data_IF_627160859437
#
_entry.id   IF_627160859437
#
_cell.length_a   1.000
_cell.length_b   1.000
_cell.length_c   1.000
_cell.angle_alpha   90.00
_cell.angle_beta   90.00
_cell.angle_gamma   90.00
#
_symmetry.space_group_name_H-M   'P 1'
#
loop_
_entity.id
_entity.type
_entity.pdbx_description
1 polymer ?
#
# COMPACT_ATOMS: atom_id res chain seq x y z
N UNK A 1 2.48 -16.38 0.33
CA UNK A 1 1.24 -18.04 -0.44
C UNK A 1 2.28 -18.12 -1.82
N UNK A 2 2.22 -19.27 -1.84
CA UNK A 2 2.98 -20.46 -3.34
C UNK A 2 2.18 -20.98 -3.82
N UNK A 3 2.22 -21.07 -5.49
CA UNK A 3 1.75 -22.09 -5.82
C UNK A 3 1.80 -23.64 -5.47
N UNK A 4 0.54 -24.13 -4.85
CA UNK A 4 0.37 -25.77 -5.09
C UNK A 4 -0.01 -26.46 -5.98
N UNK A 5 -0.56 -27.97 -5.85
CA UNK A 5 -0.61 -28.72 -7.43
C UNK A 5 -2.20 -28.10 -7.85
N UNK A 6 -1.56 -28.27 -9.32
CA UNK A 6 -2.56 -27.29 -10.17
C UNK A 6 -2.64 -25.58 -9.62
N UNK A 7 -1.07 -25.12 -9.93
CA UNK A 7 -1.69 -23.55 -9.54
C UNK A 7 -2.68 -23.36 -8.50
N UNK A 8 -2.94 -24.42 -7.52
CA UNK A 8 -3.74 -23.74 -6.34
C UNK A 8 -3.23 -22.69 -5.31
N UNK A 9 -3.55 -21.45 -5.03
CA UNK A 9 -2.48 -20.65 -4.34
C UNK A 9 -2.80 -21.40 -2.59
N UNK A 10 -1.43 -21.41 -2.18
CA UNK A 10 -1.37 -22.53 -0.70
C UNK A 10 -0.82 -21.23 0.53
N UNK A 11 -1.11 -21.23 1.14
CA UNK A 11 -0.32 -19.94 2.83
C UNK A 11 0.83 -20.76 3.32
N UNK A 12 2.07 -20.93 3.06
CA UNK A 12 3.16 -21.41 3.39
C UNK A 12 3.52 -20.52 5.03
N UNK A 13 3.41 -21.67 6.16
CA UNK A 13 3.43 -20.97 7.54
C UNK A 13 4.47 -21.36 8.02
N UNK A 14 5.33 -21.30 9.38
CA UNK A 14 6.00 -21.87 9.98
C UNK A 14 5.35 -22.32 11.30
N UNK A 15 5.12 -23.38 11.72
CA UNK A 15 4.67 -23.65 12.53
C UNK A 15 4.90 -24.70 13.19
N UNK A 16 5.69 -24.60 14.54
CA UNK A 16 6.29 -25.45 15.63
C UNK A 16 7.51 -25.78 15.14
N UNK A 17 8.40 -25.00 14.27
CA UNK A 17 9.61 -24.95 13.51
C UNK A 17 9.22 -25.52 12.37
N UNK A 18 8.30 -26.25 12.07
CA UNK A 18 8.38 -26.68 10.56
C UNK A 18 7.65 -25.83 9.94
N UNK A 19 8.06 -26.03 8.32
CA UNK A 19 7.18 -24.97 6.84
C UNK A 19 6.14 -26.07 7.37
N UNK A 20 4.60 -26.05 6.97
CA UNK A 20 3.47 -26.31 6.50
C UNK A 20 3.05 -25.42 5.31
N UNK A 21 1.91 -26.34 4.55
CA UNK A 21 1.70 -25.47 3.15
C UNK A 21 -0.42 -26.32 3.70
N UNK A 22 -0.89 -24.62 3.68
CA UNK A 22 -2.27 -25.03 4.00
C UNK A 22 -2.68 -24.48 2.73
N UNK A 23 -3.86 -24.90 2.50
CA UNK A 23 -4.75 -24.23 1.15
C UNK A 23 -6.23 -23.22 2.05
N UNK A 24 -6.88 -22.51 1.28
CA UNK A 24 -7.41 -21.47 2.38
C UNK A 24 -8.29 -22.14 2.72
N UNK A 25 -8.99 -23.26 2.33
CA UNK A 25 -9.94 -24.26 3.32
C UNK A 25 -9.93 -24.76 4.11
N UNK A 26 -8.27 -24.62 4.46
CA UNK A 26 -7.77 -25.47 5.71
C UNK A 26 -7.33 -24.59 6.84
N UNK A 27 -7.23 -23.44 6.39
CA UNK A 27 -7.41 -22.09 6.82
C UNK A 27 -8.92 -21.78 7.60
N UNK A 28 -9.65 -21.55 6.58
CA UNK A 28 -11.04 -21.38 6.99
C UNK A 28 -11.76 -22.31 7.92
N UNK A 29 -11.49 -23.78 7.90
CA UNK A 29 -11.85 -24.70 8.44
C UNK A 29 -11.54 -24.17 10.43
N UNK A 30 -10.26 -23.89 10.18
CA UNK A 30 -9.66 -23.60 11.57
C UNK A 30 -10.60 -22.26 12.34
N UNK A 31 -10.97 -21.23 11.48
CA UNK A 31 -12.08 -20.03 12.25
C UNK A 31 -13.44 -21.04 11.85
N UNK A 32 -13.79 -22.25 11.75
CA UNK A 32 -15.21 -22.76 11.78
C UNK A 32 -14.73 -23.13 12.88
N UNK A 33 -13.76 -24.20 13.17
CA UNK A 33 -13.38 -25.12 14.40
C UNK A 33 -13.72 -24.22 15.51
N UNK A 34 -13.02 -23.35 15.49
CA UNK A 34 -12.63 -22.38 16.58
C UNK A 34 -14.85 -21.91 17.22
N UNK A 35 -15.35 -21.65 15.60
CA UNK A 35 -16.74 -20.86 16.07
C UNK A 35 -17.50 -22.05 16.71
N UNK A 36 -17.39 -23.29 16.04
CA UNK A 36 -17.79 -24.44 16.84
C UNK A 36 -17.67 -24.76 18.04
N UNK A 37 -16.34 -25.05 18.29
CA UNK A 37 -15.48 -24.82 19.86
C UNK A 37 -16.55 -23.57 20.93
N UNK A 38 -16.28 -22.32 20.58
CA UNK A 38 -17.61 -21.44 21.15
C UNK A 38 -18.56 -21.57 21.19
N UNK A 39 -19.02 -22.16 19.87
CA UNK A 39 -20.48 -22.65 20.39
C UNK A 39 -21.30 -23.50 21.17
N UNK A 40 -20.02 -25.01 21.03
CA UNK A 40 -20.23 -26.33 22.08
C UNK A 40 -20.11 -25.74 23.24
N UNK A 41 -19.16 -24.76 23.56
CA UNK A 41 -18.94 -24.04 25.43
C UNK A 41 -20.29 -23.57 25.16
N UNK A 42 -20.86 -22.97 24.65
CA UNK A 42 -22.07 -21.84 24.98
C UNK A 42 -23.51 -22.35 24.94
N UNK A 43 -23.38 -23.65 24.56
CA UNK A 43 -24.42 -24.89 24.25
C UNK A 43 -24.69 -25.60 25.35
N UNK A 44 -23.25 -26.06 25.85
CA UNK A 44 -22.93 -27.28 26.62
C UNK A 44 -23.16 -28.24 26.13
N UNK A 45 -23.49 -28.08 24.78
CA UNK A 45 -23.53 -29.56 23.80
C UNK A 45 -22.78 -29.74 22.65
N UNK A 46 -22.87 -30.90 21.71
CA UNK A 46 -21.85 -30.71 20.57
C UNK A 46 -22.61 -30.06 19.39
N UNK A 47 -21.95 -29.61 18.48
CA UNK A 47 -22.66 -29.06 16.95
C UNK A 47 -22.34 -29.23 16.07
N UNK A 48 -23.00 -29.88 15.43
CA UNK A 48 -22.71 -30.76 13.82
C UNK A 48 -23.37 -30.07 12.56
N UNK A 49 -24.40 -29.61 12.39
CA UNK A 49 -25.18 -28.84 11.39
C UNK A 49 -24.91 -27.19 11.54
N UNK A 50 -24.56 -26.56 10.52
CA UNK A 50 -24.28 -25.06 10.34
C UNK A 50 -24.86 -24.70 9.01
N UNK A 51 -25.20 -23.19 9.42
CA UNK A 51 -25.39 -22.28 8.23
C UNK A 51 -24.29 -21.79 7.95
N UNK A 52 -23.79 -20.98 6.35
CA UNK A 52 -22.81 -20.45 6.64
C UNK A 52 -22.73 -19.44 5.25
N UNK A 53 -21.87 -18.27 5.85
CA UNK A 53 -22.49 -17.09 5.14
C UNK A 53 -21.13 -17.07 3.97
N UNK A 54 -21.50 -16.26 2.96
CA UNK A 54 -20.79 -16.01 2.01
C UNK A 54 -20.91 -14.76 0.74
N UNK A 55 -20.11 -14.41 0.94
CA UNK A 55 -20.07 -12.59 -0.21
C UNK A 55 -21.45 -13.36 -1.44
N UNK A 56 -22.41 -12.46 -1.66
CA UNK A 56 -23.58 -12.57 -2.99
C UNK A 56 -22.99 -12.76 -4.34
N UNK A 57 -21.40 -12.01 -4.58
CA UNK A 57 -20.85 -12.56 -5.56
C UNK A 57 -20.03 -13.81 -6.04
N UNK A 58 -19.87 -14.84 -5.20
CA UNK A 58 -19.14 -15.76 -4.99
C UNK A 58 -19.77 -16.82 -5.63
N UNK A 59 -18.56 -17.25 -6.55
CA UNK A 59 -19.10 -17.70 -7.85
C UNK A 59 -19.02 -19.82 -6.92
N UNK A 60 -19.45 -20.81 -7.75
CA UNK A 60 -19.89 -21.96 -7.24
C UNK A 60 -18.54 -22.31 -7.03
N UNK A 61 -17.28 -22.32 -7.12
CA UNK A 61 -15.83 -22.73 -6.84
C UNK A 61 -15.87 -22.37 -5.60
N UNK A 62 -16.39 -21.04 -5.25
CA UNK A 62 -15.60 -20.39 -3.63
C UNK A 62 -16.56 -20.97 -2.68
N UNK A 63 -17.96 -21.08 -3.39
CA UNK A 63 -19.21 -21.88 -2.82
C UNK A 63 -18.50 -22.97 -2.03
N UNK A 64 -18.14 -23.83 -3.29
CA UNK A 64 -17.64 -25.25 -2.25
C UNK A 64 -16.15 -25.02 -1.86
N UNK A 65 -15.57 -24.55 -1.93
CA UNK A 65 -14.86 -24.19 -0.86
C UNK A 65 -14.86 -24.30 0.53
N UNK A 66 -15.99 -22.80 0.76
CA UNK A 66 -16.79 -22.77 1.60
C UNK A 66 -17.19 -23.73 2.81
N UNK A 67 -17.68 -24.82 1.79
CA UNK A 67 -18.39 -26.02 2.38
C UNK A 67 -17.25 -27.19 2.63
N UNK A 68 -16.46 -26.66 2.09
CA UNK A 68 -15.05 -27.87 1.82
C UNK A 68 -14.57 -27.96 3.35
N UNK A 69 -14.43 -26.31 3.58
CA UNK A 69 -13.86 -25.72 4.86
C UNK A 69 -15.11 -26.48 6.39
N UNK A 70 -15.98 -25.88 5.78
CA UNK A 70 -17.21 -26.74 7.02
C UNK A 70 -17.16 -28.24 7.08
N UNK A 71 -16.83 -28.85 5.75
CA UNK A 71 -16.43 -30.04 6.31
C UNK A 71 -15.26 -30.80 7.34
N UNK A 72 -14.28 -29.94 6.85
CA UNK A 72 -12.85 -30.09 7.47
C UNK A 72 -13.23 -29.47 9.10
N UNK A 73 -13.93 -28.22 9.41
CA UNK A 73 -13.96 -28.37 10.05
C UNK A 73 -15.22 -29.55 11.64
N UNK A 74 -15.62 -30.12 10.83
CA UNK A 74 -16.41 -31.58 11.15
C UNK A 74 -18.08 -30.90 11.35
N UNK A 75 -17.89 -29.96 10.40
CA UNK A 75 -19.72 -29.40 10.36
C UNK A 75 -20.41 -29.56 9.29
N UNK A 76 -21.63 -30.38 9.21
CA UNK A 76 -22.51 -30.19 8.03
C UNK A 76 -22.71 -29.25 8.00
N UNK A 77 -22.70 -28.48 6.48
CA UNK A 77 -23.24 -27.33 6.30
C UNK A 77 -24.34 -27.34 5.57
N UNK A 78 -25.83 -27.30 6.13
CA UNK A 78 -26.80 -27.24 5.76
C UNK A 78 -26.79 -25.92 4.62
N UNK A 79 -26.60 -25.20 4.40
CA UNK A 79 -26.97 -24.46 3.80
C UNK A 79 -25.84 -23.49 3.03
N UNK A 80 -25.73 -22.93 2.10
CA UNK A 80 -24.74 -21.49 1.92
C UNK A 80 -25.69 -20.43 1.67
N UNK A 81 -25.58 -19.77 2.18
CA UNK A 81 -26.46 -17.94 2.03
C UNK A 81 -25.87 -17.19 1.93
N UNK A 82 -26.06 -16.05 1.30
CA UNK A 82 -25.47 -14.67 0.88
C UNK A 82 -25.50 -13.73 1.92
N UNK A 83 -24.71 -13.43 2.19
CA UNK A 83 -24.47 -12.15 3.48
C UNK A 83 -25.50 -10.87 3.15
N UNK A 84 -25.76 -10.52 2.33
CA UNK A 84 -27.14 -9.72 2.07
C UNK A 84 -28.23 -10.29 2.58
N UNK A 85 -28.60 -11.78 1.82
CA UNK A 85 -29.94 -12.32 2.19
C UNK A 85 -29.75 -12.67 3.73
N UNK A 86 -28.72 -12.77 4.47
CA UNK A 86 -28.52 -13.38 5.97
C UNK A 86 -28.71 -12.05 6.79
N UNK A 87 -28.32 -10.85 6.90
CA UNK A 87 -28.48 -9.45 7.11
C UNK A 87 -30.08 -9.41 7.17
N UNK A 88 -30.91 -9.65 6.04
CA UNK A 88 -32.12 -9.51 5.95
C UNK A 88 -33.32 -10.38 6.76
N UNK A 89 -32.42 -11.18 7.49
CA UNK A 89 -33.01 -12.70 8.36
C UNK A 89 -32.04 -12.55 9.80
N UNK A 90 -31.66 -11.20 10.32
CA UNK A 90 -30.82 -11.21 11.23
C UNK A 90 -31.40 -10.99 12.53
N UNK A 91 -33.04 -10.66 12.95
CA UNK A 91 -33.49 -10.84 14.18
C UNK A 91 -34.73 -10.98 14.16
N UNK A 92 -35.33 -12.53 14.37
CA UNK A 92 -36.96 -12.30 14.49
C UNK A 92 -38.02 -11.58 13.21
N UNK A 93 -37.56 -11.58 12.33
CA UNK A 93 -38.13 -10.83 11.05
C UNK A 93 -38.13 -9.45 11.88
N UNK A 94 -37.45 -8.27 12.46
CA UNK A 94 -37.41 -7.47 13.19
C UNK A 94 -36.57 -6.44 11.66
N UNK A 95 -37.18 -6.05 10.54
CA UNK A 95 -36.20 -5.29 10.24
C UNK A 95 -35.14 -3.85 10.95
N UNK A 96 -33.90 -4.03 10.41
CA UNK A 96 -33.31 -2.72 11.43
C UNK A 96 -33.87 -1.55 10.64
N UNK A 97 -34.26 -1.01 10.40
CA UNK A 97 -34.41 0.26 9.58
C UNK A 97 -34.42 1.78 10.62
N UNK A 98 -32.73 2.33 10.19
CA UNK A 98 -32.38 2.73 10.86
C UNK A 98 -32.13 4.34 9.97
N UNK A 99 -32.35 5.42 10.03
CA UNK A 99 -31.76 6.62 9.26
C UNK A 99 -30.58 7.28 9.95
N UNK A 100 -29.28 7.56 8.79
CA UNK A 100 -28.87 8.57 9.45
C UNK A 100 -28.53 10.00 8.90
N UNK A 101 -28.68 10.85 9.50
CA UNK A 101 -28.96 12.01 9.40
C UNK A 101 -27.43 12.99 8.97
N UNK A 102 -27.28 13.49 8.21
CA UNK A 102 -26.40 14.02 7.98
C UNK A 102 -25.46 14.78 9.09
N UNK A 103 -26.29 15.35 10.10
CA UNK A 103 -25.69 16.08 10.92
C UNK A 103 -24.54 14.74 11.83
N UNK A 104 -26.33 13.65 11.95
CA UNK A 104 -25.12 12.72 12.70
C UNK A 104 -24.22 11.79 12.07
N UNK A 105 -23.90 11.70 11.20
CA UNK A 105 -22.63 10.86 10.01
C UNK A 105 -21.60 12.31 10.39
N UNK A 106 -21.99 13.73 9.97
CA UNK A 106 -20.65 14.54 10.06
C UNK A 106 -20.29 14.47 12.05
N UNK A 107 -20.57 14.30 12.69
CA UNK A 107 -20.77 14.51 14.47
C UNK A 107 -19.54 13.33 14.11
N UNK A 108 -19.89 12.10 13.82
CA UNK A 108 -19.58 10.79 13.77
C UNK A 108 -18.01 10.94 13.37
N UNK A 109 -17.69 11.70 12.38
CA UNK A 109 -16.37 11.33 11.19
C UNK A 109 -15.92 12.87 11.39
N UNK A 110 -16.45 13.43 12.67
CA UNK A 110 -15.53 15.17 12.21
C UNK A 110 -14.19 15.21 12.95
N UNK A 111 -13.82 14.53 14.12
CA UNK A 111 -12.43 14.47 14.40
C UNK A 111 -11.49 13.66 13.16
N UNK A 112 -11.64 12.75 12.02
CA UNK A 112 -11.27 12.68 10.82
C UNK A 112 -11.37 13.35 9.51
N UNK A 113 -12.24 14.05 9.74
CA UNK A 113 -12.04 15.13 8.92
C UNK A 113 -11.22 16.61 9.56
N UNK A 114 -10.89 16.49 10.67
CA UNK A 114 -10.08 17.87 11.36
C UNK A 114 -9.27 17.47 11.01
N UNK A 115 -8.71 16.08 11.10
CA UNK A 115 -7.31 15.21 10.82
C UNK A 115 -6.86 15.88 8.92
N UNK A 116 -7.96 15.97 8.49
CA UNK A 116 -7.93 15.86 6.93
C UNK A 116 -6.69 17.36 6.99
N UNK A 117 -7.67 18.85 7.81
CA UNK A 117 -7.32 19.94 7.21
C UNK A 117 -5.53 20.14 8.11
N UNK A 118 -5.40 18.64 8.81
CA UNK A 118 -3.73 19.11 9.49
C UNK A 118 -3.08 19.03 8.66
N UNK A 119 -3.33 18.25 7.37
CA UNK A 119 -2.62 18.02 6.29
C UNK A 119 -2.57 19.36 5.21
N UNK A 120 -3.34 19.91 5.35
CA UNK A 120 -3.51 20.81 4.46
C UNK A 120 -2.41 22.02 5.19
N UNK A 121 -2.55 22.09 6.51
CA UNK A 121 -1.98 23.21 7.42
C UNK A 121 -0.40 22.82 6.86
N UNK A 122 -0.08 21.83 7.64
CA UNK A 122 1.47 20.74 6.96
C UNK A 122 1.82 21.66 5.46
N UNK A 123 1.15 21.43 4.66
CA UNK A 123 1.73 21.94 3.27
C UNK A 123 1.59 23.12 3.24
N UNK A 124 0.77 24.19 3.63
CA UNK A 124 1.49 25.74 4.05
C UNK A 124 2.39 25.78 4.71
N UNK A 125 2.94 25.54 6.19
CA UNK A 125 4.08 25.31 6.54
C UNK A 125 5.06 25.53 5.70
N UNK A 126 5.70 23.64 4.95
CA UNK A 126 6.01 23.15 4.04
C UNK A 126 6.73 24.42 3.40
N UNK A 127 5.42 24.90 2.71
CA UNK A 127 5.47 25.41 1.34
C UNK A 127 6.10 27.34 1.42
N UNK A 128 6.01 27.80 2.66
CA UNK A 128 6.47 28.96 3.17
C UNK A 128 5.17 29.98 2.31
N UNK A 129 4.14 29.57 1.75
CA UNK A 129 3.37 30.18 1.11
C UNK A 129 2.40 30.33 2.03
N UNK A 130 1.67 31.75 1.59
CA UNK A 130 0.62 32.24 1.89
C UNK A 130 -0.76 31.78 1.60
N UNK A 131 -1.68 31.48 2.10
CA UNK A 131 -3.37 30.75 1.79
C UNK A 131 -3.93 31.42 1.20
N UNK A 132 -3.50 32.95 0.84
CA UNK A 132 -4.14 33.87 -0.41
C UNK A 132 -3.30 33.39 -1.60
N UNK A 133 -2.38 33.04 -1.92
CA UNK A 133 -1.89 32.89 -3.42
C UNK A 133 -1.92 31.65 -3.39
N UNK A 134 -3.06 31.07 -3.09
CA UNK A 134 -3.32 29.40 -4.29
C UNK A 134 -4.38 30.06 -4.82
N UNK A 135 -3.87 30.04 -6.23
CA UNK A 135 -4.68 30.27 -7.10
C UNK A 135 -6.32 29.82 -7.41
N UNK A 136 -6.27 28.35 -7.23
CA UNK A 136 -6.88 27.41 -7.30
C UNK A 136 -7.18 26.06 -6.29
N UNK A 137 -8.60 25.29 -6.19
CA UNK A 137 -8.59 24.35 -4.94
C UNK A 137 -9.12 23.33 -5.89
N UNK A 138 -8.58 22.23 -6.50
CA UNK A 138 -9.22 21.24 -7.58
C UNK A 138 -9.52 20.17 -6.00
N UNK A 139 -10.79 19.40 -6.54
CA UNK A 139 -11.33 18.56 -5.47
C UNK A 139 -10.74 16.66 -6.31
N UNK A 140 -9.89 15.89 -5.66
CA UNK A 140 -9.93 14.65 -6.31
C UNK A 140 -10.47 13.61 -5.13
N UNK A 141 -10.89 12.37 -6.18
CA UNK A 141 -11.45 11.65 -5.03
C UNK A 141 -12.76 11.72 -4.70
N UNK A 142 -13.93 10.32 -4.58
CA UNK A 142 -15.37 10.55 -4.10
C UNK A 142 -15.44 10.98 -3.12
N UNK A 143 -14.37 10.96 -2.00
CA UNK A 143 -14.75 11.34 -0.71
C UNK A 143 -14.75 12.95 -0.48
N UNK A 144 -13.91 13.38 -1.86
CA UNK A 144 -14.31 14.98 -1.59
C UNK A 144 -15.73 15.74 -1.97
N UNK A 145 -16.55 14.65 -2.34
CA UNK A 145 -17.79 14.76 -2.47
C UNK A 145 -18.55 15.21 -1.21
N UNK A 146 -18.11 14.63 0.11
CA UNK A 146 -18.91 15.42 1.38
C UNK A 146 -18.74 16.78 1.49
N UNK A 147 -20.12 17.57 1.59
CA UNK A 147 -20.34 18.44 1.67
C UNK A 147 -19.62 19.06 2.84
N UNK A 148 -19.16 18.33 4.66
CA UNK A 148 -18.58 18.85 4.95
C UNK A 148 -16.90 19.37 5.29
N UNK A 149 -16.67 18.60 4.28
CA UNK A 149 -15.66 18.28 3.93
C UNK A 149 -14.87 19.77 3.08
N UNK A 150 -15.57 19.77 2.22
CA UNK A 150 -15.79 20.92 0.99
C UNK A 150 -16.45 21.97 1.92
N UNK A 151 -16.92 22.29 3.18
CA UNK A 151 -17.54 23.78 3.50
C UNK A 151 -16.17 23.78 4.56
N UNK A 152 -15.65 22.67 5.33
CA UNK A 152 -14.11 22.90 5.43
C UNK A 152 -13.26 23.72 4.85
N UNK A 153 -12.83 23.11 3.64
CA UNK A 153 -11.95 23.48 2.92
C UNK A 153 -11.87 24.94 2.70
N UNK A 154 -13.55 25.23 2.18
CA UNK A 154 -14.02 26.99 1.86
C UNK A 154 -13.44 27.74 2.91
N UNK A 155 -13.90 26.86 4.40
CA UNK A 155 -13.46 28.25 5.45
C UNK A 155 -12.20 28.04 5.57
N UNK A 156 -11.41 27.52 5.23
CA UNK A 156 -9.54 27.42 5.60
C UNK A 156 -9.36 28.95 4.78
N UNK A 157 -9.71 28.38 3.42
CA UNK A 157 -9.46 29.68 2.38
C UNK A 157 -10.65 30.45 2.40
N UNK A 158 -10.86 30.79 3.28
CA UNK A 158 -11.95 32.55 3.81
C UNK A 158 -12.88 32.41 2.62
N UNK A 159 -13.65 31.55 2.05
CA UNK A 159 -14.54 31.60 1.46
C UNK A 159 -14.15 31.22 -0.20
N UNK A 160 -13.07 30.89 -0.60
CA UNK A 160 -13.00 30.81 -1.95
C UNK A 160 -13.01 29.90 -2.52
N UNK A 161 -13.49 29.94 -3.74
CA UNK A 161 -14.20 28.56 -4.62
C UNK A 161 -13.51 27.49 -4.77
N UNK A 162 -14.09 26.23 -4.73
CA UNK A 162 -13.95 25.25 -4.98
C UNK A 162 -14.01 24.82 -6.33
N UNK A 163 -12.95 24.02 -7.23
CA UNK A 163 -12.88 23.64 -9.22
C UNK A 163 -13.91 22.24 -8.72
N UNK A 164 -15.04 23.11 -9.80
CA UNK A 164 -15.76 21.34 -9.72
C UNK A 164 -15.70 21.24 -11.34
N UNK A 165 -14.57 21.68 -11.98
CA UNK A 165 -15.32 21.43 -13.46
C UNK A 165 -14.68 19.50 -14.36
N UNK A 166 -13.74 19.53 -13.23
CA UNK A 166 -13.14 17.72 -13.14
C UNK A 166 -14.36 17.36 -12.70
N UNK A 167 -14.35 16.00 -12.82
CA UNK A 167 -14.89 14.67 -12.27
C UNK A 167 -13.88 14.23 -11.43
N UNK A 168 -14.09 13.88 -9.86
CA UNK A 168 -13.01 13.90 -8.72
C UNK A 168 -12.59 12.64 -9.19
N UNK A 169 -13.40 11.21 -9.62
CA UNK A 169 -12.98 10.51 -9.53
C UNK A 169 -12.56 9.70 -11.15
N UNK A 170 -12.57 11.01 -11.64
CA UNK A 170 -11.52 10.39 -13.42
C UNK A 170 -10.33 11.52 -13.52
N UNK A 171 -10.42 12.77 -12.31
CA UNK A 171 -9.06 13.48 -12.89
C UNK A 171 -7.69 12.87 -12.65
N UNK A 172 -7.62 12.12 -11.85
CA UNK A 172 -6.37 11.37 -11.92
C UNK A 172 -5.89 10.38 -13.19
N UNK A 173 -7.08 9.46 -13.48
CA UNK A 173 -6.82 8.85 -14.92
C UNK A 173 -6.70 9.97 -16.07
N UNK A 174 -7.63 10.70 -15.81
CA UNK A 174 -7.05 11.76 -17.16
C UNK A 174 -5.98 13.19 -16.93
N UNK A 175 -5.46 12.96 -15.83
CA UNK A 175 -3.70 13.63 -15.62
C UNK A 175 -2.72 12.49 -16.41
N UNK A 176 -3.07 11.44 -16.11
CA UNK A 176 -2.26 10.53 -16.14
C UNK A 176 -1.99 10.16 -18.32
N UNK A 177 -3.67 10.21 -18.50
CA UNK A 177 -3.37 9.88 -19.67
C UNK A 177 -2.74 11.15 -20.43
N UNK A 178 -3.11 12.15 -20.54
CA UNK A 178 -2.59 13.61 -20.76
C UNK A 178 -0.81 13.54 -20.64
N UNK A 179 -0.38 13.14 -19.35
CA UNK A 179 1.20 13.08 -19.50
C UNK A 179 1.43 11.77 -20.52
N UNK A 180 1.17 10.25 -19.86
CA UNK A 180 1.28 9.45 -21.17
C UNK A 180 1.69 9.78 -22.48
N UNK A 181 0.01 10.79 -23.11
CA UNK A 181 0.29 11.39 -24.59
C UNK A 181 1.45 12.67 -24.71
N UNK A 182 1.80 12.66 -23.83
CA UNK A 182 3.06 13.48 -23.90
C UNK A 182 4.11 12.97 -24.10
N UNK A 183 4.70 11.51 -23.54
CA UNK A 183 5.75 10.90 -23.23
C UNK A 183 5.62 10.01 -24.78
N UNK A 184 4.38 9.49 -25.10
CA UNK A 184 4.62 9.46 -26.23
C UNK A 184 4.85 9.86 -27.68
N UNK A 185 4.65 11.39 -27.41
CA UNK A 185 4.70 12.19 -28.90
C UNK A 185 3.62 11.71 -30.04
N UNK A 186 2.64 11.09 -29.26
CA UNK A 186 1.25 10.75 -29.96
C UNK A 186 0.61 12.17 -30.51
N UNK A 187 0.04 13.21 -29.37
CA UNK A 187 -0.35 13.94 -29.37
C UNK A 187 0.60 15.46 -29.12
N UNK A 188 0.01 16.18 -30.25
CA UNK A 188 0.53 18.17 -29.83
C UNK A 188 -0.31 18.48 -28.58
N UNK A 189 0.46 18.18 -27.74
CA UNK A 189 -0.27 18.47 -26.04
C UNK A 189 0.86 19.67 -25.51
N UNK A 190 0.48 20.68 -24.96
CA UNK A 190 0.75 21.97 -24.45
C UNK A 190 2.31 20.93 -23.26
N UNK A 191 3.42 21.91 -23.62
CA UNK A 191 4.75 21.64 -23.37
C UNK A 191 4.38 21.66 -21.38
N UNK A 192 4.79 20.41 -21.31
CA UNK A 192 3.75 20.33 -19.62
C UNK A 192 5.48 19.98 -18.94
N UNK A 193 6.09 20.69 -18.01
CA UNK A 193 7.16 19.92 -17.01
C UNK A 193 6.64 19.52 -16.00
N UNK A 194 6.58 18.31 -15.83
CA UNK A 194 6.42 17.72 -14.27
C UNK A 194 7.76 18.09 -13.10
N UNK A 195 7.16 18.35 -11.89
CA UNK A 195 8.90 18.16 -10.89
C UNK A 195 8.35 17.93 -10.02
N UNK A 196 8.02 16.87 -9.55
CA UNK A 196 8.07 16.16 -8.35
C UNK A 196 8.97 16.25 -7.29
N UNK A 197 8.82 16.02 -5.96
CA UNK A 197 9.64 16.13 -4.69
C UNK A 197 9.58 14.69 -3.83
N UNK A 198 10.73 14.84 -2.70
CA UNK A 198 10.35 13.50 -1.82
C UNK A 198 9.49 13.50 -1.05
N UNK A 199 8.51 13.03 -0.18
CA UNK A 199 7.70 12.89 0.51
C UNK A 199 8.27 13.20 2.43
N UNK A 200 9.59 12.24 1.80
CA UNK A 200 10.18 12.49 3.46
C UNK A 200 11.45 12.02 3.17
N UNK A 201 12.37 12.57 4.15
CA UNK A 201 13.72 13.02 4.55
C UNK A 201 14.46 11.32 4.21
N UNK A 202 15.53 11.33 3.51
CA UNK A 202 15.95 10.03 3.36
C UNK A 202 17.48 10.47 3.91
N UNK A 203 18.15 9.14 4.57
CA UNK A 203 19.61 9.15 5.23
C UNK A 203 20.06 7.68 5.47
N UNK A 204 21.04 8.56 6.45
CA UNK A 204 21.73 6.83 7.09
C UNK A 204 21.69 6.53 8.49
N UNK A 205 21.54 5.70 9.08
CA UNK A 205 21.83 5.41 10.81
C UNK A 205 23.62 5.94 10.97
N UNK A 206 23.46 6.84 12.25
CA UNK A 206 25.15 6.90 12.35
C UNK A 206 25.03 5.91 13.70
N UNK A 207 26.17 5.93 14.16
CA UNK A 207 27.07 5.56 15.21
C UNK A 207 25.96 5.89 16.55
N UNK A 208 25.61 6.91 17.18
CA UNK A 208 24.99 7.08 17.84
C UNK A 208 23.48 6.71 18.04
N UNK A 209 22.42 6.10 17.24
CA UNK A 209 21.37 5.93 16.83
C UNK A 209 20.73 7.04 16.52
N UNK A 210 21.45 7.88 15.91
CA UNK A 210 20.54 8.80 14.99
C UNK A 210 20.67 9.14 13.80
N UNK A 211 19.33 9.59 13.21
CA UNK A 211 19.34 9.89 11.71
C UNK A 211 19.78 10.80 11.00
N UNK A 212 21.60 10.72 9.94
CA UNK A 212 21.76 11.29 9.21
C UNK A 212 20.82 11.81 7.91
N UNK A 213 20.26 12.63 7.72
CA UNK A 213 19.69 13.20 6.22
C UNK A 213 20.87 13.98 5.48
N UNK A 214 20.40 13.03 4.12
CA UNK A 214 21.28 13.00 3.19
C UNK A 214 19.94 13.93 1.95
N UNK A 215 19.14 13.52 2.09
CA UNK A 215 18.07 14.42 0.67
C UNK A 215 16.72 14.80 1.95
N UNK A 216 16.94 15.92 2.37
CA UNK A 216 15.52 16.36 2.99
C UNK A 216 14.15 16.07 2.69
N UNK A 217 12.99 15.90 3.29
CA UNK A 217 11.82 16.10 2.23
C UNK A 217 11.70 17.24 1.48
N UNK A 218 10.84 16.98 0.72
CA UNK A 218 10.17 18.40 -0.42
C UNK A 218 11.42 18.41 -1.49
N UNK A 219 12.70 17.97 -1.43
CA UNK A 219 13.41 17.91 -2.11
C UNK A 219 13.11 18.01 -3.72
N UNK A 220 13.30 18.26 -4.97
CA UNK A 220 13.17 17.81 -6.05
C UNK A 220 13.50 17.05 -6.65
N UNK A 221 12.99 16.06 -7.34
CA UNK A 221 13.49 15.21 -8.51
C UNK A 221 13.38 15.61 -9.84
N UNK A 222 14.51 14.11 -10.18
CA UNK A 222 15.76 13.61 -10.03
C UNK A 222 16.80 14.41 -9.20
N UNK A 223 17.23 13.44 -8.62
CA UNK A 223 18.58 14.51 -7.60
C UNK A 223 19.59 13.59 -7.00
N UNK A 224 20.42 14.00 -6.87
CA UNK A 224 21.44 13.54 -6.55
C UNK A 224 22.02 14.20 -5.80
N UNK A 225 22.36 14.20 -4.29
CA UNK A 225 23.34 14.40 -3.30
C UNK A 225 24.07 13.11 -2.68
N UNK A 226 24.94 13.58 -2.49
CA UNK A 226 27.05 12.65 -1.73
C UNK A 226 27.04 13.53 -0.43
N UNK A 227 27.16 12.64 0.41
CA UNK A 227 27.25 13.11 2.12
C UNK A 227 28.82 12.44 2.35
N UNK A 228 30.22 13.29 3.07
CA UNK A 228 31.10 12.41 3.56
C UNK A 228 31.03 12.16 4.67
N UNK A 229 31.28 10.56 5.12
CA UNK A 229 31.25 10.15 6.10
C UNK A 229 32.60 9.26 6.80
N UNK A 230 33.38 9.04 8.22
CA UNK A 230 34.61 8.69 8.70
C UNK A 230 33.84 7.37 8.93
N UNK A 231 34.70 6.25 8.83
CA UNK A 231 34.91 4.70 8.99
C UNK A 231 34.82 4.87 11.13
N UNK A 232 33.90 4.23 11.63
CA UNK A 232 33.61 3.96 13.30
C UNK A 232 34.77 3.25 13.69
N UNK A 233 34.73 2.15 13.53
CA UNK A 233 35.75 0.99 13.73
C UNK A 233 37.46 0.31 12.85
N UNK A 234 37.73 -0.14 13.18
CA UNK A 234 38.71 -1.19 12.65
C UNK A 234 37.92 -2.13 11.47
N UNK A 235 36.91 -2.07 11.77
CA UNK A 235 36.13 -3.77 11.45
C UNK A 235 36.44 -4.16 9.80
N UNK A 236 36.43 -5.02 9.31
CA UNK A 236 36.70 -5.27 7.84
C UNK A 236 35.26 -5.09 6.80
N UNK A 237 34.43 -4.30 7.43
CA UNK A 237 33.26 -3.43 6.63
C UNK A 237 32.67 -2.73 7.52
N UNK A 238 31.85 -1.62 6.46
CA UNK A 238 30.93 -0.70 7.27
C UNK A 238 29.41 -1.43 6.83
N UNK A 239 28.85 -1.39 7.56
CA UNK A 239 27.20 -1.68 7.52
C UNK A 239 26.38 -0.04 7.45
N UNK A 240 25.94 0.43 6.20
CA UNK A 240 25.21 0.98 5.23
C UNK A 240 23.38 0.86 5.64
N UNK A 241 23.08 1.52 6.63
CA UNK A 241 21.19 1.37 7.02
C UNK A 241 20.81 2.42 6.19
N UNK A 242 19.90 2.70 5.42
CA UNK A 242 19.18 3.49 5.01
C UNK A 242 17.43 3.60 5.55
N UNK A 243 17.12 4.96 5.55
CA UNK A 243 15.77 5.13 6.57
C UNK A 243 15.50 6.36 5.86
N UNK A 244 13.91 6.21 5.53
CA UNK A 244 13.05 7.56 6.04
C UNK A 244 12.54 7.93 6.57
N UNK A 245 12.32 9.15 7.19
CA UNK A 245 11.45 9.82 8.14
C UNK A 245 11.93 11.14 8.84
N UNK A 246 11.01 11.85 9.48
CA UNK A 246 11.54 13.29 10.07
C UNK A 246 12.37 13.36 11.87
N UNK A 247 12.37 11.86 12.44
CA UNK A 247 12.64 12.02 13.84
C UNK A 247 13.92 11.97 13.30
N UNK A 248 14.43 12.50 14.85
CA UNK A 248 16.34 12.41 14.86
C UNK A 248 16.57 11.07 15.47
N UNK A 249 15.92 9.87 16.28
CA UNK A 249 15.89 8.21 16.35
C UNK A 249 15.91 7.91 15.72
N UNK A 250 16.71 6.98 14.73
CA UNK A 250 16.64 5.90 13.81
C UNK A 250 15.14 4.84 14.31
N UNK A 251 14.93 4.38 15.86
CA UNK A 251 14.47 3.71 15.87
C UNK A 251 12.75 4.24 15.58
N UNK A 252 12.75 5.27 15.52
CA UNK A 252 11.38 5.83 14.71
C UNK A 252 11.31 5.83 14.01
N UNK A 253 12.06 5.62 12.94
CA UNK A 253 12.30 6.27 11.29
C UNK A 253 11.82 4.77 10.64
N UNK A 254 11.37 4.86 9.44
CA UNK A 254 11.03 3.49 8.61
C UNK A 254 12.74 3.05 8.18
N UNK A 255 13.12 1.88 8.37
CA UNK A 255 14.22 0.87 7.80
C UNK A 255 13.79 0.89 6.01
N UNK A 256 14.63 1.29 5.16
CA UNK A 256 14.63 1.08 3.62
C UNK A 256 15.25 -0.13 3.38
N UNK A 257 16.25 -0.25 3.77
CA UNK A 257 17.23 -1.56 3.86
C UNK A 257 18.75 -1.33 4.21
N UNK A 258 19.43 -2.12 3.93
CA UNK A 258 20.91 -1.81 4.32
C UNK A 258 21.56 -2.93 2.97
N UNK A 259 23.33 -2.72 3.37
CA UNK A 259 23.97 -2.99 2.79
C UNK A 259 25.61 -3.09 3.48
N UNK A 260 26.66 -3.98 3.41
CA UNK A 260 27.85 -3.97 3.89
C UNK A 260 28.97 -3.60 2.84
N UNK A 261 29.69 -2.14 2.87
CA UNK A 261 30.82 -1.70 2.08
C UNK A 261 31.80 -2.76 2.75
N UNK A 262 32.48 -3.72 1.74
CA UNK A 262 33.57 -4.21 2.26
C UNK A 262 35.36 -3.18 2.52
N UNK A 263 35.73 -3.16 3.44
CA UNK A 263 36.81 -2.17 3.78
C UNK A 263 37.85 -2.92 4.22
N UNK A 264 38.20 -3.78 3.98
CA UNK A 264 39.76 -4.93 4.79
C UNK A 264 40.83 -4.12 4.62
N UNK A 265 41.34 -4.14 5.94
CA UNK A 265 42.38 -3.71 6.83
C UNK A 265 42.14 -1.87 6.31
N UNK A 266 41.17 -1.05 6.49
CA UNK A 266 41.32 0.27 6.85
C UNK A 266 40.90 0.63 8.21
N UNK A 267 42.17 1.66 8.72
CA UNK A 267 41.66 1.92 9.73
C UNK A 267 40.55 2.78 10.32
N UNK A 268 39.87 3.19 11.57
CA UNK A 268 38.99 3.86 11.77
C UNK A 268 39.20 5.41 11.49
N UNK A 269 38.20 6.14 10.83
CA UNK A 269 38.53 7.40 10.26
C UNK A 269 38.80 7.81 8.47
N UNK A 270 38.45 6.64 8.34
CA UNK A 270 38.98 6.64 6.69
C UNK A 270 37.64 7.46 6.48
N UNK A 271 38.14 7.85 5.32
CA UNK A 271 36.71 9.00 4.26
C UNK A 271 36.39 8.16 3.46
N UNK A 272 34.60 7.60 4.24
CA UNK A 272 33.35 7.32 3.31
C UNK A 272 32.82 8.41 2.55
N UNK A 273 32.26 8.03 0.90
CA UNK A 273 31.55 8.88 0.68
C UNK A 273 30.00 8.46 0.52
N UNK A 274 29.11 8.52 0.78
CA UNK A 274 27.67 7.86 0.38
C UNK A 274 26.40 8.67 -0.17
N UNK A 275 26.76 8.44 -1.75
CA UNK A 275 25.69 9.10 -2.87
C UNK A 275 24.21 8.12 -2.55
N UNK A 276 22.97 9.18 -2.02
CA UNK A 276 21.66 8.93 -2.69
C UNK A 276 21.48 9.45 -4.15
N UNK A 277 21.15 9.14 -5.36
CA UNK A 277 20.16 9.49 -6.20
C UNK A 277 18.58 8.87 -6.57
N UNK A 278 17.74 9.82 -6.96
CA UNK A 278 16.63 9.48 -6.91
C UNK A 278 16.34 9.67 -8.26
N UNK A 279 15.70 9.20 -9.20
CA UNK A 279 15.45 8.88 -10.67
C UNK A 279 14.34 9.73 -10.81
N UNK A 280 13.94 10.21 -12.23
CA UNK A 280 12.08 11.05 -12.55
C UNK A 280 11.35 10.01 -12.21
N UNK A 281 11.60 8.42 -11.43
CA UNK A 281 10.52 7.66 -11.17
C UNK A 281 10.07 7.90 -9.51
N UNK A 282 11.23 8.13 -9.02
CA UNK A 282 11.33 8.05 -7.57
C UNK A 282 11.84 7.39 -6.78
N UNK A 283 12.48 6.29 -8.16
CA UNK A 283 13.28 5.18 -7.98
C UNK A 283 14.60 5.39 -7.05
N UNK A 284 15.16 5.27 -5.53
CA UNK A 284 16.10 5.43 -4.30
C UNK A 284 17.33 4.29 -4.93
N UNK A 285 18.35 5.12 -5.33
CA UNK A 285 19.71 4.08 -5.08
C UNK A 285 21.01 5.03 -4.51
N UNK A 286 21.17 4.42 -3.74
CA UNK A 286 22.07 4.42 -2.39
C UNK A 286 23.72 3.93 -2.68
N UNK A 287 24.51 4.26 -2.92
CA UNK A 287 25.86 3.82 -3.02
C UNK A 287 26.74 4.43 -1.92
N UNK A 288 27.87 3.55 -1.76
CA UNK A 288 28.81 4.09 -0.92
C UNK A 288 30.10 3.68 -1.42
N UNK A 289 31.15 4.64 -1.33
CA UNK A 289 32.74 4.15 -1.57
C UNK A 289 33.56 4.19 -0.88
N UNK A 290 34.15 3.95 -0.52
CA UNK A 290 35.53 4.52 0.42
C UNK A 290 36.63 4.56 -0.49
N UNK A 291 37.17 5.98 0.06
CA UNK A 291 37.95 7.09 -1.47
C UNK A 291 39.20 6.11 -1.19
N UNK A 292 40.18 5.51 -0.30
CA UNK A 292 41.34 5.01 -0.20
C UNK A 292 41.80 3.83 -1.42
N UNK A 293 40.91 3.22 -1.18
CA UNK A 293 40.87 1.60 -1.51
C UNK A 293 40.09 1.72 -2.92
N UNK A 294 39.13 2.99 -2.71
CA UNK A 294 38.24 2.70 -4.54
C UNK A 294 36.85 1.83 -4.50
N UNK A 295 36.82 0.71 -3.36
CA UNK A 295 35.46 -0.04 -3.26
C UNK A 295 34.01 0.89 -2.81
N UNK A 296 33.78 0.11 -3.88
CA UNK A 296 32.05 0.41 -3.73
C UNK A 296 30.93 -0.29 -3.82
N UNK A 297 29.91 -0.07 -3.23
CA UNK A 297 28.98 -1.52 -3.11
C UNK A 297 27.57 -0.45 -2.72
N UNK A 298 26.71 -0.54 -3.78
CA UNK A 298 24.70 -0.36 -3.59
C UNK A 298 23.67 -0.59 -3.90
N UNK A 299 22.81 -0.43 -2.86
CA UNK A 299 21.81 -0.92 -3.22
C UNK A 299 20.53 0.10 -3.98
N UNK A 300 19.39 -0.56 -4.83
CA UNK A 300 18.23 0.46 -5.00
C UNK A 300 17.38 -0.30 -4.16
N UNK A 301 16.37 0.35 -3.60
CA UNK A 301 15.62 0.91 -2.92
C UNK A 301 14.74 0.47 -3.72
N UNK A 302 14.23 -0.37 -4.53
CA UNK A 302 13.17 -1.16 -4.79
C UNK A 302 12.14 -1.35 -3.69
N UNK A 303 10.37 -0.86 -3.67
CA UNK A 303 9.61 -0.98 -2.49
C UNK A 303 9.25 -2.82 -2.83
N UNK A 304 9.80 -3.47 -2.57
CA UNK A 304 10.06 -4.73 -3.13
C UNK A 304 8.94 -5.60 -2.42
N UNK A 305 7.99 -5.05 -1.58
CA UNK A 305 7.42 -5.85 -0.61
C UNK A 305 5.95 -6.38 -1.08
N UNK A 306 5.96 -5.69 -2.90
CA UNK A 306 5.14 -6.27 -3.51
C UNK A 306 5.28 -6.20 -4.77
N UNK A 307 6.30 -6.49 -5.64
CA UNK A 307 6.71 -6.18 -6.90
C UNK A 307 6.42 -7.95 -7.24
N UNK A 308 5.46 -8.23 -8.31
CA UNK A 308 6.06 -9.14 -9.14
C UNK A 308 7.08 -9.29 -10.21
N UNK A 309 7.73 -10.85 -9.94
CA UNK A 309 9.21 -10.68 -11.42
C UNK A 309 8.72 -10.88 -12.50
N UNK A 310 9.84 -10.46 -13.29
CA UNK A 310 9.70 -10.04 -14.88
C UNK A 310 8.97 -11.11 -15.24
N UNK A 311 9.09 -12.29 -14.79
CA UNK A 311 8.60 -13.81 -15.14
C UNK A 311 7.03 -13.76 -15.11
N UNK A 312 6.98 -13.39 -13.85
CA UNK A 312 5.32 -13.27 -13.33
C UNK A 312 4.34 -12.54 -14.15
N UNK A 313 5.03 -10.89 -14.25
CA UNK A 313 4.67 -9.93 -15.48
C UNK A 313 4.53 -10.39 -16.83
N UNK A 314 5.35 -11.36 -17.31
CA UNK A 314 4.98 -12.02 -18.56
C UNK A 314 4.45 -13.02 -18.78
N UNK A 315 4.16 -13.98 -17.48
CA UNK A 315 2.83 -14.92 -17.25
C UNK A 315 1.31 -14.32 -17.42
N UNK A 316 1.55 -13.05 -16.79
CA UNK A 316 -0.22 -12.33 -16.25
C UNK A 316 -0.28 -11.94 -17.79
N UNK A 317 0.56 -10.91 -18.27
CA UNK A 317 0.39 -10.80 -19.99
C UNK A 317 0.00 -11.75 -20.93
N UNK A 318 0.56 -12.60 -20.47
CA UNK A 318 0.01 -13.76 -21.81
C UNK A 318 -1.39 -14.46 -21.36
N UNK A 319 -1.08 -14.80 -20.07
CA UNK A 319 -2.75 -15.23 -19.33
C UNK A 319 -4.33 -14.13 -19.98
N UNK A 320 -3.77 -12.88 -20.07
CA UNK A 320 -4.36 -12.06 -20.12
C UNK A 320 -5.00 -12.04 -21.44
N UNK A 321 -3.89 -12.37 -22.62
CA UNK A 321 -4.14 -12.58 -24.32
C UNK A 321 -4.76 -13.91 -24.02
N UNK A 322 -4.77 -14.95 -23.51
CA UNK A 322 -5.71 -15.93 -23.53
C UNK A 322 -6.94 -16.06 -23.17
N UNK A 323 -6.83 -15.21 -22.01
CA UNK A 323 -9.02 -15.10 -21.71
C UNK A 323 -9.23 -14.19 -22.74
N UNK A 324 -8.67 -13.49 -23.11
CA UNK A 324 -9.30 -11.87 -23.99
C UNK A 324 -9.81 -13.45 -24.85
N UNK A 325 -9.05 -14.01 -25.75
CA UNK A 325 -9.22 -14.58 -26.78
C UNK A 325 -10.13 -16.09 -26.37
N UNK A 326 -10.48 -16.72 -25.62
CA UNK A 326 -11.51 -17.04 -25.03
C UNK A 326 -12.63 -16.55 -24.70
N UNK A 327 -12.75 -15.13 -24.46
CA UNK A 327 -13.95 -14.04 -24.46
C UNK A 327 -14.71 -13.84 -25.49
N UNK A 328 -13.37 -13.57 -26.24
CA UNK A 328 -13.57 -13.11 -28.13
C UNK A 328 -14.38 -14.50 -28.35
N UNK A 329 -13.86 -16.02 -28.38
CA UNK A 329 -14.61 -17.01 -28.72
C UNK A 329 -16.08 -17.49 -28.30
N UNK A 330 -16.33 -17.06 -27.37
CA UNK A 330 -17.31 -17.18 -26.53
C UNK A 330 -18.31 -16.15 -26.73
N UNK A 331 -18.18 -14.79 -26.87
CA UNK A 331 -18.78 -14.04 -27.86
C UNK A 331 -19.41 -14.00 -29.14
N UNK A 332 -18.52 -14.85 -30.11
CA UNK A 332 -18.70 -15.17 -31.12
C UNK A 332 -19.59 -16.18 -31.63
N UNK A 333 -19.46 -17.60 -30.20
CA UNK A 333 -20.48 -18.54 -30.25
C UNK A 333 -21.95 -18.06 -29.91
N UNK A 334 -21.75 -16.95 -28.71
CA UNK A 334 -23.31 -16.63 -28.29
C UNK A 334 -23.89 -15.32 -29.28
N UNK A 335 -23.52 -15.19 -30.86
CA UNK A 335 -24.30 -15.05 -31.87
C UNK A 335 -24.79 -16.29 -32.35
#
# INVERSE_FOLDING_TARGET
>A
VIAGVNDKPMISVKYKGQDKLLCAEEISSIVLTNMREIAEAYLESPVRNAVVTVPAYFNDSQRKATIDAGAIAGLNIMRIINEPTAADNLFEGIDFNSSITRVKFEEINMDLFNECMKSVESCFTDSKIDKSSVDDIVLVGGSSRIPKVQKLLRDFFNGKDLCKSINPDEAVACGAAVHAALLSEVLNVPNLVLRDVTPLSLGISTNNGTMSAVIPRNTSIPVKKTQGYVTANDSGGVSIEVYEGERASVADNNLLGSFILSCPGVPRGTPLEVCFTIDENGILTVSAMEKSSGNTNEITITNDKEKLSREEIKKLIQEAREYRAEDERFLRKAK
#
